data_IF_084598036649
#
_entry.id   IF_084598036649
#
_cell.length_a   1.000
_cell.length_b   1.000
_cell.length_c   1.000
_cell.angle_alpha   90.00
_cell.angle_beta   90.00
_cell.angle_gamma   90.00
#
_symmetry.space_group_name_H-M   'P 1'
#
loop_
_entity.id
_entity.type
_entity.pdbx_description
1 polymer ?
#
# COMPACT_ATOMS: atom_id res chain seq x y z
N UNK A 1 11.73 16.91 7.61
CA UNK A 1 11.07 16.12 6.68
C UNK A 1 10.42 16.96 5.72
N UNK A 2 11.26 17.13 4.35
CA UNK A 2 10.76 17.64 3.33
C UNK A 2 9.91 18.17 2.99
N UNK A 3 9.39 18.55 2.73
CA UNK A 3 7.18 18.72 2.42
C UNK A 3 7.44 18.69 1.05
N UNK A 4 8.17 18.15 0.06
CA UNK A 4 8.22 17.40 -1.05
C UNK A 4 7.49 16.23 -1.34
N UNK A 5 7.56 15.52 -0.24
CA UNK A 5 6.98 14.18 0.04
C UNK A 5 5.62 14.13 -0.12
N UNK A 6 5.09 15.32 0.87
CA UNK A 6 3.64 14.94 1.52
C UNK A 6 3.11 15.40 0.06
N UNK A 7 3.49 16.30 -0.78
CA UNK A 7 2.98 17.32 -2.63
C UNK A 7 3.09 16.02 -3.40
N UNK A 8 3.75 15.19 -3.18
CA UNK A 8 4.15 14.41 -4.25
C UNK A 8 2.57 13.12 -4.25
N UNK A 9 2.74 12.67 -2.44
CA UNK A 9 1.74 11.71 -2.37
C UNK A 9 0.25 12.47 -2.67
N UNK A 10 0.24 13.80 -2.25
CA UNK A 10 -1.17 14.28 -2.88
C UNK A 10 -1.21 14.52 -4.25
N UNK A 11 -0.30 14.76 -4.66
CA UNK A 11 -0.68 14.58 -6.50
C UNK A 11 -0.76 13.14 -6.51
N UNK A 12 -0.09 12.02 -6.34
CA UNK A 12 -0.48 10.71 -6.91
C UNK A 12 -1.94 10.16 -6.58
N UNK A 13 -2.44 10.44 -4.96
CA UNK A 13 -3.99 10.91 -4.94
C UNK A 13 -4.80 10.92 -5.36
N UNK A 14 -4.70 12.54 -6.14
CA UNK A 14 -5.47 13.19 -6.70
C UNK A 14 -5.91 12.52 -7.97
N UNK A 15 -4.23 12.59 -8.76
CA UNK A 15 -4.33 11.30 -9.75
C UNK A 15 -5.25 9.83 -9.86
N UNK A 16 -5.02 9.33 -8.85
CA UNK A 16 -5.58 7.93 -8.71
C UNK A 16 -7.09 8.59 -8.68
N UNK A 17 -8.10 9.57 -7.83
CA UNK A 17 -9.27 9.66 -7.78
C UNK A 17 -9.51 9.91 -9.64
N UNK A 18 -9.05 11.16 -10.14
CA UNK A 18 -9.04 11.33 -11.03
C UNK A 18 -9.10 10.05 -12.72
N UNK A 19 -8.60 9.20 -12.08
CA UNK A 19 -8.36 7.74 -13.07
C UNK A 19 -9.37 7.04 -12.81
N UNK A 20 -9.83 7.07 -11.66
CA UNK A 20 -11.03 6.01 -11.00
C UNK A 20 -12.38 6.39 -11.30
N UNK A 21 -12.29 8.22 -11.11
CA UNK A 21 -13.73 8.62 -11.33
C UNK A 21 -14.00 8.79 -12.67
N UNK A 22 -13.07 8.87 -13.77
CA UNK A 22 -13.24 9.46 -14.72
C UNK A 22 -12.81 8.29 -16.08
N UNK A 23 -12.20 7.41 -15.83
CA UNK A 23 -12.18 6.13 -16.67
C UNK A 23 -12.18 5.31 -16.14
N UNK A 24 -13.05 4.37 -14.68
CA UNK A 24 -13.38 3.11 -14.59
C UNK A 24 -14.70 3.37 -13.58
N UNK A 25 -15.11 4.76 -13.76
CA UNK A 25 -16.43 4.45 -13.22
C UNK A 25 -17.80 4.19 -14.32
N UNK A 26 -17.64 3.53 -15.40
CA UNK A 26 -18.19 3.58 -16.94
C UNK A 26 -17.97 1.83 -16.64
N UNK A 27 -16.73 1.87 -16.44
CA UNK A 27 -16.09 0.29 -17.01
C UNK A 27 -16.50 -0.65 -16.10
N UNK A 28 -17.54 -1.82 -16.23
CA UNK A 28 -18.23 -2.13 -15.66
C UNK A 28 -17.65 -3.52 -14.96
N UNK A 29 -16.16 -4.01 -15.63
CA UNK A 29 -15.87 -5.11 -15.06
C UNK A 29 -15.90 -5.98 -13.64
N UNK A 30 -15.56 -5.13 -12.56
CA UNK A 30 -14.74 -5.46 -11.19
C UNK A 30 -16.46 -5.21 -10.51
N UNK A 31 -16.76 -5.57 -9.65
CA UNK A 31 -17.97 -5.14 -8.82
C UNK A 31 -17.03 -4.39 -7.46
N UNK A 32 -15.83 -4.49 -7.12
CA UNK A 32 -15.47 -3.37 -6.51
C UNK A 32 -15.30 -1.49 -7.17
N UNK A 33 -15.34 -1.75 -8.42
CA UNK A 33 -15.89 -0.14 -8.96
C UNK A 33 -16.79 0.58 -8.49
N UNK A 34 -17.55 -0.47 -7.93
CA UNK A 34 -18.91 0.48 -6.94
C UNK A 34 -18.46 1.19 -6.02
N UNK A 35 -17.40 0.87 -5.15
CA UNK A 35 -16.77 1.30 -4.29
C UNK A 35 -15.88 2.25 -4.54
N UNK A 36 -16.46 3.66 -4.01
CA UNK A 36 -15.74 4.73 -4.63
C UNK A 36 -14.12 5.13 -3.80
N UNK A 37 -13.51 5.39 -4.43
CA UNK A 37 -11.96 5.10 -3.52
C UNK A 37 -11.23 4.13 -3.52
N UNK A 38 -11.99 2.56 -4.49
CA UNK A 38 -11.28 1.19 -3.91
C UNK A 38 -9.53 1.05 -3.95
N UNK A 39 -9.06 1.49 -5.16
CA UNK A 39 -7.80 1.44 -5.24
C UNK A 39 -6.87 2.28 -4.95
N UNK A 40 -7.30 3.41 -4.23
CA UNK A 40 -6.40 3.97 -3.06
C UNK A 40 -6.51 3.16 -1.54
N UNK A 41 -7.85 3.05 -1.24
CA UNK A 41 -7.61 2.17 -0.19
C UNK A 41 -7.00 0.49 -0.11
N UNK A 42 -7.56 -0.15 -1.33
CA UNK A 42 -6.70 -1.33 -1.83
C UNK A 42 -5.30 -1.05 -1.46
N UNK A 43 -4.99 -0.14 -2.39
CA UNK A 43 -3.24 0.01 -2.26
C UNK A 43 -2.42 -0.17 -1.34
N UNK A 44 -3.15 1.20 -0.39
CA UNK A 44 -2.60 1.75 1.16
C UNK A 44 -2.73 0.16 1.80
N UNK A 45 -3.85 -0.72 2.12
CA UNK A 45 -4.29 -2.02 2.60
C UNK A 45 -2.97 -2.84 2.32
N UNK A 46 -3.19 -2.99 0.96
CA UNK A 46 -1.55 -3.78 0.24
C UNK A 46 -0.16 -3.17 0.52
N UNK A 47 0.02 -2.00 1.03
CA UNK A 47 1.31 -1.69 1.43
C UNK A 47 1.41 -1.84 3.30
N UNK A 48 0.19 -1.62 4.13
CA UNK A 48 0.73 -1.65 5.37
C UNK A 48 0.56 -3.25 5.42
N UNK A 49 -0.34 -4.13 4.87
CA UNK A 49 -0.21 -5.84 4.88
C UNK A 49 1.21 -6.33 4.48
N UNK A 50 1.96 -5.79 3.32
CA UNK A 50 3.25 -6.16 3.15
C UNK A 50 4.03 -5.53 4.38
N UNK A 51 4.03 -4.68 4.62
CA UNK A 51 5.21 -4.06 6.09
C UNK A 51 4.97 -5.17 7.09
N UNK A 52 3.58 -5.41 7.69
CA UNK A 52 3.51 -6.30 8.72
C UNK A 52 3.93 -7.75 8.61
N UNK A 53 3.11 -8.34 7.05
CA UNK A 53 3.79 -9.63 6.87
C UNK A 53 5.14 -9.91 6.73
N UNK A 54 5.99 -8.91 6.05
CA UNK A 54 7.40 -8.98 6.36
C UNK A 54 8.20 -8.98 7.37
N UNK A 55 8.03 -8.08 8.07
CA UNK A 55 8.17 -8.30 9.63
C UNK A 55 7.59 -9.35 10.51
N UNK A 56 6.72 -9.73 10.17
CA UNK A 56 6.42 -11.08 10.94
C UNK A 56 7.08 -12.41 10.30
N UNK A 57 7.61 -12.41 9.18
CA UNK A 57 8.02 -13.36 8.12
C UNK A 57 9.78 -13.19 8.82
N UNK A 58 10.15 -12.13 8.83
CA UNK A 58 11.99 -11.55 9.44
C UNK A 58 11.81 -12.18 10.80
N UNK A 59 10.87 -12.11 11.40
CA UNK A 59 10.81 -12.64 13.17
C UNK A 59 11.30 -13.92 13.06
N UNK A 60 9.97 -14.98 11.66
CA UNK A 60 10.66 -16.39 12.17
C UNK A 60 11.29 -16.61 11.24
N UNK A 61 12.11 -16.44 10.12
CA UNK A 61 12.99 -16.91 9.07
C UNK A 61 14.41 -16.23 9.40
N UNK A 62 14.12 -15.07 9.32
CA UNK A 62 15.89 -14.06 9.40
C UNK A 62 16.29 -13.87 10.95
N UNK A 63 15.79 -13.55 11.55
CA UNK A 63 16.02 -13.23 12.83
C UNK A 63 16.88 -14.53 13.76
N UNK A 64 18.20 -14.31 14.00
CA UNK A 64 19.26 -15.44 14.56
C UNK A 64 18.79 -15.43 15.76
N UNK A 65 19.18 -15.85 16.65
CA UNK A 65 18.76 -15.75 18.44
C UNK A 65 20.53 -15.10 18.48
N UNK A 66 20.24 -13.94 19.90
CA UNK A 66 21.04 -13.29 20.07
C UNK A 66 22.61 -14.46 20.35
N UNK A 67 22.35 -15.70 20.98
CA UNK A 67 23.34 -16.37 21.15
C UNK A 67 24.38 -16.87 20.40
N UNK A 68 24.03 -16.68 18.34
CA UNK A 68 24.75 -17.26 17.38
C UNK A 68 26.34 -16.48 17.24
N UNK A 69 26.48 -15.22 17.79
CA UNK A 69 28.15 -14.85 17.87
C UNK A 69 28.37 -14.96 18.85
N UNK A 70 27.76 -15.89 20.48
CA UNK A 70 28.72 -15.71 21.56
C UNK A 70 29.19 -17.43 21.77
N UNK A 71 29.13 -18.03 20.74
CA UNK A 71 29.51 -19.07 20.40
C UNK A 71 31.28 -19.36 19.53
#
# INVERSE_FOLDING_TARGET
>A
MKTWHWIALGILTVISLVLEFVFLADYDSHWWNAIPGFYIYWGFLSCVVIIYVSKWLGKLFIFRSEEYYDR
#
